data_IF_703700869953
#
_entry.id   IF_703700869953
#
_cell.length_a   1.000
_cell.length_b   1.000
_cell.length_c   1.000
_cell.angle_alpha   90.00
_cell.angle_beta   90.00
_cell.angle_gamma   90.00
#
_symmetry.space_group_name_H-M   'P 1'
#
loop_
_entity.id
_entity.type
_entity.pdbx_description
1 polymer ?
#
# COMPACT_ATOMS: atom_id res chain seq x y z
N UNK A 1 1.56 13.31 3.79
CA UNK A 1 2.48 14.26 2.62
C UNK A 1 2.96 12.80 1.56
N UNK A 2 3.75 11.52 1.50
CA UNK A 2 3.89 10.36 1.14
C UNK A 2 3.02 9.71 1.60
N UNK A 3 2.75 9.51 2.46
CA UNK A 3 1.92 8.15 3.17
C UNK A 3 0.51 8.71 2.32
N UNK A 4 -0.06 9.72 3.14
CA UNK A 4 -1.56 9.91 2.56
C UNK A 4 -1.52 9.62 0.66
N UNK A 5 -0.40 10.54 -0.29
CA UNK A 5 -0.29 10.36 -1.41
C UNK A 5 -0.56 8.42 -1.55
N UNK A 6 0.38 7.80 -0.95
CA UNK A 6 0.28 6.23 -1.12
C UNK A 6 -1.05 5.33 -1.22
N UNK A 7 -2.06 6.01 0.18
CA UNK A 7 -3.06 5.80 0.41
C UNK A 7 -4.22 6.18 -0.71
N UNK A 8 -4.43 7.43 -1.57
CA UNK A 8 -4.99 7.50 -2.37
C UNK A 8 -4.83 7.02 -3.37
N UNK A 9 -3.68 6.54 -3.79
CA UNK A 9 -3.67 6.00 -4.98
C UNK A 9 -3.80 4.55 -4.72
N UNK A 10 -3.41 3.90 -3.57
CA UNK A 10 -4.24 2.59 -3.32
C UNK A 10 -5.86 2.64 -3.14
N UNK A 11 -6.77 3.39 -2.79
CA UNK A 11 -7.95 4.11 -2.67
C UNK A 11 -8.51 4.00 -4.53
N UNK A 12 -8.16 4.79 -4.82
CA UNK A 12 -8.06 4.91 -6.56
C UNK A 12 -7.97 4.11 -7.54
N UNK A 13 -7.07 2.47 -6.75
CA UNK A 13 -7.12 1.82 -7.75
C UNK A 13 -5.63 1.86 -8.63
N UNK A 14 -5.05 2.72 -8.64
CA UNK A 14 -3.44 2.95 -9.24
C UNK A 14 -2.45 1.58 -9.16
N UNK A 15 -1.77 1.45 -10.33
CA UNK A 15 -1.07 0.68 -10.15
C UNK A 15 0.25 1.24 -8.89
N UNK A 16 0.36 0.58 -7.54
CA UNK A 16 1.17 1.10 -6.90
C UNK A 16 2.41 0.81 -6.71
N UNK A 17 2.85 -0.07 -7.35
CA UNK A 17 4.01 -0.62 -7.92
C UNK A 17 4.58 0.32 -9.25
N UNK A 18 4.26 1.09 -10.18
CA UNK A 18 4.23 2.06 -11.15
C UNK A 18 4.19 3.52 -10.31
N UNK A 19 3.71 3.78 -9.10
CA UNK A 19 3.67 4.92 -8.66
C UNK A 19 4.46 5.04 -7.38
N UNK A 20 5.02 3.71 -6.76
CA UNK A 20 6.50 4.05 -5.89
C UNK A 20 7.21 4.17 -6.75
N UNK A 21 7.66 3.51 -8.57
CA UNK A 21 8.80 3.59 -8.79
C UNK A 21 9.17 5.26 -9.31
N UNK A 22 7.78 6.06 -9.78
CA UNK A 22 7.91 7.37 -10.03
C UNK A 22 8.42 7.98 -8.30
N UNK A 23 7.74 7.39 -7.78
CA UNK A 23 7.49 8.18 -6.13
C UNK A 23 9.05 8.27 -5.64
N UNK A 24 10.12 7.10 -5.59
CA UNK A 24 11.26 6.63 -6.12
C UNK A 24 12.45 8.25 -6.04
N UNK A 25 11.82 8.05 -7.76
CA UNK A 25 12.40 9.21 -8.63
C UNK A 25 12.41 10.76 -7.75
N UNK A 26 11.45 10.96 -7.47
CA UNK A 26 10.85 12.38 -7.31
C UNK A 26 11.00 12.56 -5.71
N UNK A 27 11.66 11.56 -4.58
CA UNK A 27 11.99 11.38 -3.51
C UNK A 27 13.80 11.54 -3.40
N UNK A 28 14.30 11.20 -4.88
CA UNK A 28 15.60 11.47 -5.07
C UNK A 28 16.75 10.03 -4.19
N UNK A 29 14.99 9.18 -4.00
CA UNK A 29 16.18 7.72 -3.04
C UNK A 29 16.81 7.20 -4.05
N UNK A 30 18.06 6.44 -3.56
CA UNK A 30 18.81 5.67 -4.75
C UNK A 30 18.59 4.32 -4.35
N UNK A 31 17.52 3.76 -3.94
CA UNK A 31 16.97 2.71 -3.76
C UNK A 31 15.78 2.38 -4.02
N UNK A 32 14.96 1.87 -4.44
CA UNK A 32 13.16 1.91 -4.11
C UNK A 32 12.75 1.24 -3.31
N UNK A 33 13.42 0.17 -2.47
CA UNK A 33 13.77 -0.23 -1.59
C UNK A 33 13.13 0.71 0.02
N UNK A 34 13.51 2.02 0.02
CA UNK A 34 14.02 2.85 1.07
C UNK A 34 11.98 3.74 0.77
N UNK A 35 11.51 3.28 -0.81
CA UNK A 35 10.27 3.94 -0.93
C UNK A 35 9.26 3.39 -0.09
N UNK A 36 9.54 1.72 -0.66
CA UNK A 36 8.61 0.67 -0.16
C UNK A 36 7.88 0.60 1.56
N UNK A 37 9.36 1.71 2.08
CA UNK A 37 9.00 1.39 3.76
C UNK A 37 7.54 2.04 3.82
N UNK A 38 7.31 2.63 3.34
CA UNK A 38 6.43 3.31 3.35
C UNK A 38 4.63 3.02 3.53
N UNK A 39 4.76 1.39 2.68
CA UNK A 39 3.75 0.08 2.43
C UNK A 39 3.63 -0.36 3.39
N UNK A 40 5.06 -0.73 4.21
CA UNK A 40 4.92 -1.38 5.61
C UNK A 40 5.23 -0.69 7.02
N UNK A 41 5.76 0.09 7.40
CA UNK A 41 6.01 1.27 8.25
C UNK A 41 4.63 1.77 8.80
N UNK A 42 4.12 1.64 7.77
CA UNK A 42 2.47 3.05 8.18
C UNK A 42 1.57 1.79 8.62
N UNK A 43 0.98 2.20 9.96
CA UNK A 43 0.12 1.73 10.92
C UNK A 43 -1.16 1.70 9.89
N UNK A 44 -1.26 3.15 9.10
CA UNK A 44 -3.14 2.59 8.66
C UNK A 44 -2.93 2.24 7.57
N UNK A 45 -1.73 2.17 6.92
CA UNK A 45 -1.64 1.12 5.75
C UNK A 45 -2.26 -0.28 5.95
N UNK A 46 -1.31 -0.52 7.40
CA UNK A 46 -1.44 -2.14 7.71
C UNK A 46 -2.79 -2.24 8.13
N UNK A 47 -3.50 -1.26 8.53
CA UNK A 47 -4.99 -1.49 9.45
C UNK A 47 -6.02 -1.40 7.98
N UNK A 48 -5.59 -0.65 6.98
CA UNK A 48 -6.58 -1.55 6.02
C UNK A 48 -6.28 -1.95 5.29
N UNK A 49 -5.06 -2.84 4.91
CA UNK A 49 -4.70 -4.53 4.12
C UNK A 49 -5.13 -5.04 4.94
N UNK A 50 -5.27 -5.33 6.75
CA UNK A 50 -5.83 -5.98 7.79
C UNK A 50 -7.51 -6.10 7.46
N UNK A 51 -8.11 -5.38 7.78
CA UNK A 51 -9.50 -5.43 7.41
C UNK A 51 -9.78 -6.14 5.95
N UNK A 52 -9.48 -5.88 4.74
CA UNK A 52 -9.43 -6.51 3.87
C UNK A 52 -9.24 -8.15 4.00
N UNK A 53 -7.92 -8.49 4.13
CA UNK A 53 -7.68 -9.81 4.48
C UNK A 53 -8.60 -10.50 5.50
N UNK A 54 -9.25 -9.85 6.91
CA UNK A 54 -9.61 -10.05 7.84
C UNK A 54 -11.25 -10.73 6.90
N UNK A 55 -11.80 -9.63 6.21
CA UNK A 55 -12.74 -10.15 5.12
C UNK A 55 -12.84 -10.91 3.94
N UNK A 56 -11.55 -11.32 3.85
CA UNK A 56 -11.21 -12.66 2.71
C UNK A 56 -11.22 -13.69 3.60
N UNK A 57 -10.52 -13.93 4.66
CA UNK A 57 -11.00 -15.04 5.42
C UNK A 57 -12.43 -15.12 5.74
N UNK A 58 -13.15 -14.23 6.13
CA UNK A 58 -14.40 -14.60 6.40
C UNK A 58 -15.24 -15.13 5.52
N UNK A 59 -14.87 -14.18 4.09
CA UNK A 59 -15.69 -14.64 3.33
C UNK A 59 -15.11 -15.94 2.29
N UNK A 60 -14.03 -16.68 2.59
CA UNK A 60 -13.77 -17.46 2.30
C UNK A 60 -13.99 -18.86 3.01
N UNK A 61 -14.60 -18.15 4.11
CA UNK A 61 -15.21 -19.69 5.30
C UNK A 61 -16.06 -20.10 4.93
N UNK A 62 -17.25 -19.27 4.34
CA UNK A 62 -18.40 -19.40 4.18
C UNK A 62 -18.66 -20.39 2.89
N UNK A 63 -17.96 -21.03 2.47
CA UNK A 63 -17.46 -21.54 0.81
C UNK A 63 -17.19 -23.34 1.17
N UNK A 64 -17.61 -23.35 2.50
CA UNK A 64 -17.06 -24.96 2.71
C UNK A 64 -18.42 -25.45 3.30
#
# INVERSE_FOLDING_TARGET
MVVRRVQLWHEGGTSIEHAMFWLCTYLGHANISDTYWYLTGTPELMESVGARFERFVYQGAGHE
#
